data_IF_972998223030
#
_entry.id   IF_972998223030
#
_cell.length_a   1.000
_cell.length_b   1.000
_cell.length_c   1.000
_cell.angle_alpha   90.00
_cell.angle_beta   90.00
_cell.angle_gamma   90.00
#
_symmetry.space_group_name_H-M   'P 1'
#
loop_
_entity.id
_entity.type
_entity.pdbx_description
1 polymer ?
#
# COMPACT_ATOMS: atom_id res chain seq x y z
N UNK A 1 -18.20 44.19 11.28
CA UNK A 1 -17.43 44.88 10.89
C UNK A 1 -16.34 43.34 10.69
N UNK A 2 -17.24 42.37 9.42
CA UNK A 2 -16.35 41.44 9.10
C UNK A 2 -14.49 41.59 8.49
N UNK A 3 -13.45 40.76 9.07
CA UNK A 3 -12.09 40.80 8.89
C UNK A 3 -12.88 39.83 7.78
N UNK A 4 -12.13 40.40 6.27
CA UNK A 4 -11.75 40.05 4.90
C UNK A 4 -10.77 38.90 5.32
N UNK A 5 -11.06 37.91 5.32
CA UNK A 5 -10.09 36.51 5.69
C UNK A 5 -9.48 36.55 4.25
N UNK A 6 -7.80 36.75 4.10
CA UNK A 6 -6.69 37.06 3.50
C UNK A 6 -7.22 35.36 2.34
N UNK A 7 -7.67 35.37 0.92
CA UNK A 7 -7.38 34.24 0.39
C UNK A 7 -6.50 34.30 -0.40
N UNK A 8 -5.71 33.59 -0.85
CA UNK A 8 -4.89 33.47 -2.09
C UNK A 8 -4.84 32.27 -2.70
N UNK A 9 -4.68 32.53 -4.12
CA UNK A 9 -5.10 31.17 -5.19
C UNK A 9 -3.63 30.77 -6.13
N UNK A 10 -3.44 29.55 -5.66
CA UNK A 10 -2.32 28.90 -6.37
C UNK A 10 -2.93 28.02 -7.57
N UNK A 11 -2.41 28.37 -8.59
CA UNK A 11 -2.65 27.77 -10.16
C UNK A 11 -1.47 26.83 -10.39
N UNK A 12 -1.93 26.09 -10.68
CA UNK A 12 -0.97 24.72 -10.42
C UNK A 12 -0.99 24.02 -12.54
N UNK A 13 0.27 24.58 -12.81
CA UNK A 13 0.38 23.46 -14.10
C UNK A 13 1.59 22.21 -13.92
N UNK A 14 1.42 21.91 -15.20
CA UNK A 14 2.08 20.77 -15.11
C UNK A 14 3.37 20.34 -14.21
N UNK A 15 4.21 21.11 -14.29
CA UNK A 15 5.40 21.14 -14.10
C UNK A 15 5.68 21.63 -12.69
N UNK A 16 4.50 21.88 -11.79
CA UNK A 16 4.29 21.82 -10.50
C UNK A 16 4.90 20.15 -9.57
N UNK A 17 5.93 20.58 -8.88
CA UNK A 17 5.86 18.57 -7.75
C UNK A 17 4.87 19.05 -6.49
N UNK A 18 5.05 18.27 -5.71
CA UNK A 18 4.40 18.05 -4.90
C UNK A 18 5.11 19.14 -3.50
N UNK A 19 6.37 18.90 -3.85
CA UNK A 19 7.19 19.80 -2.94
C UNK A 19 6.78 21.36 -3.00
N UNK A 20 6.82 21.75 -4.31
CA UNK A 20 6.77 23.13 -4.55
C UNK A 20 5.20 23.54 -3.83
N UNK A 21 4.16 22.88 -4.05
CA UNK A 21 2.92 22.99 -3.73
C UNK A 21 2.76 23.25 -1.80
N UNK A 22 3.63 22.38 -1.20
CA UNK A 22 4.40 22.04 0.51
C UNK A 22 5.03 23.56 0.83
N UNK A 23 5.67 23.79 -0.03
CA UNK A 23 6.75 24.96 0.09
C UNK A 23 5.68 26.50 0.24
N UNK A 24 4.71 26.48 -1.06
CA UNK A 24 3.80 27.13 -1.43
C UNK A 24 2.88 28.08 -0.32
N UNK A 25 2.34 26.64 0.09
CA UNK A 25 1.39 26.72 1.25
C UNK A 25 2.21 26.91 2.86
N UNK A 26 3.39 26.81 3.01
CA UNK A 26 3.89 27.22 4.07
C UNK A 26 4.04 28.54 4.05
N UNK A 27 4.60 29.49 2.76
CA UNK A 27 5.57 30.60 2.81
C UNK A 27 4.08 31.39 2.58
N UNK A 28 3.30 31.32 1.86
CA UNK A 28 2.02 31.82 1.81
C UNK A 28 1.42 32.44 3.17
N UNK A 29 1.05 33.73 3.65
CA UNK A 29 0.45 34.24 4.61
C UNK A 29 -0.68 33.94 5.04
N UNK A 30 -1.74 33.83 3.87
CA UNK A 30 -3.52 33.87 4.08
C UNK A 30 -3.64 32.29 4.74
N UNK A 31 -5.44 32.82 5.40
CA UNK A 31 -5.87 31.75 6.16
C UNK A 31 -6.35 30.78 4.97
N UNK A 32 -7.23 31.57 3.79
CA UNK A 32 -7.78 30.79 3.00
C UNK A 32 -6.88 30.04 1.43
N UNK A 33 -6.69 28.96 1.20
CA UNK A 33 -6.08 28.51 -0.17
C UNK A 33 -7.06 28.10 -1.21
N UNK A 34 -6.56 28.70 -1.94
CA UNK A 34 -7.41 28.04 -3.64
C UNK A 34 -6.79 27.74 -3.90
N UNK A 35 -6.66 26.24 -4.48
CA UNK A 35 -6.00 25.33 -5.24
C UNK A 35 -6.38 25.24 -6.54
N UNK A 36 -5.61 25.97 -7.59
CA UNK A 36 -6.75 25.72 -9.29
C UNK A 36 -6.19 24.64 -10.02
N UNK A 37 -6.46 23.91 -10.28
CA UNK A 37 -5.89 22.93 -11.44
C UNK A 37 -6.67 23.31 -12.56
N UNK A 38 -5.70 23.92 -13.73
CA UNK A 38 -6.01 23.98 -15.04
C UNK A 38 -5.72 23.09 -15.37
N UNK A 39 -4.67 21.73 -15.59
CA UNK A 39 -4.68 20.88 -16.19
C UNK A 39 -4.28 19.79 -15.67
N UNK A 40 -4.48 18.39 -16.76
CA UNK A 40 -4.39 17.22 -16.33
C UNK A 40 -2.71 17.40 -15.34
N UNK A 41 -2.67 17.71 -14.00
CA UNK A 41 -1.81 17.21 -13.36
C UNK A 41 -1.34 15.98 -12.83
N UNK A 42 -0.04 15.52 -12.55
CA UNK A 42 0.18 13.72 -12.09
C UNK A 42 -0.49 14.03 -10.27
N UNK A 43 -0.02 15.32 -9.68
CA UNK A 43 -0.68 15.26 -8.50
C UNK A 43 -2.20 14.81 -8.26
N UNK A 44 -3.42 15.12 -9.34
CA UNK A 44 -4.23 13.91 -9.25
C UNK A 44 -4.49 13.33 -9.56
N UNK A 45 -3.88 11.95 -9.62
CA UNK A 45 -3.68 11.05 -10.32
C UNK A 45 -3.97 10.40 -8.86
N UNK A 46 -2.65 10.64 -7.48
CA UNK A 46 -2.79 9.87 -6.81
C UNK A 46 -3.66 11.02 -5.40
N UNK A 47 -4.92 10.02 -4.61
CA UNK A 47 -5.25 10.51 -3.37
C UNK A 47 -4.20 10.97 -2.33
N UNK A 48 -2.91 10.43 -2.51
CA UNK A 48 -2.10 10.51 -1.32
C UNK A 48 -1.44 11.91 -1.43
N UNK A 49 -1.11 12.24 -2.65
CA UNK A 49 -0.14 13.55 -3.01
C UNK A 49 -1.66 14.60 -2.64
N UNK A 50 -2.24 14.66 -2.73
CA UNK A 50 -3.51 15.73 -2.23
C UNK A 50 -3.87 14.96 -0.92
N UNK A 51 -3.93 14.29 -0.43
CA UNK A 51 -3.63 14.55 1.39
C UNK A 51 -2.44 15.02 1.93
N UNK A 52 -1.43 14.83 1.14
CA UNK A 52 0.13 15.13 1.71
C UNK A 52 -0.17 17.22 2.01
N UNK A 53 -0.63 17.34 0.78
CA UNK A 53 -1.32 18.91 0.41
C UNK A 53 -2.38 19.19 1.05
N UNK A 54 -3.33 18.78 1.72
CA UNK A 54 -4.15 18.61 2.97
C UNK A 54 -3.91 18.92 4.36
N UNK A 55 -2.67 17.95 4.44
CA UNK A 55 -2.32 17.88 6.09
C UNK A 55 -1.36 18.99 6.46
N UNK A 56 -0.32 19.22 4.46
CA UNK A 56 0.56 20.28 4.95
C UNK A 56 -0.59 22.00 5.25
N UNK A 57 -1.57 21.70 4.16
CA UNK A 57 -2.36 22.82 4.88
C UNK A 57 -3.05 23.18 6.58
N UNK A 58 -3.49 21.74 6.61
CA UNK A 58 -3.90 22.01 8.08
C UNK A 58 -3.16 21.86 9.18
N UNK A 59 -1.93 21.56 8.77
CA UNK A 59 -0.55 21.71 9.80
C UNK A 59 -0.21 23.63 9.96
N UNK A 60 -0.53 24.05 9.16
CA UNK A 60 -0.32 25.48 8.89
C UNK A 60 -1.72 26.41 9.38
N UNK A 61 -2.42 25.68 9.87
CA UNK A 61 -4.13 26.26 10.27
C UNK A 61 -4.92 26.57 9.45
N UNK A 62 -4.71 26.80 7.59
CA UNK A 62 -5.10 27.06 6.66
C UNK A 62 -6.40 26.47 5.85
N UNK A 63 -7.27 27.01 5.59
CA UNK A 63 -8.01 26.35 5.07
C UNK A 63 -7.73 25.90 3.40
N UNK A 64 -8.55 24.92 2.40
CA UNK A 64 -7.65 24.46 1.54
C UNK A 64 -9.71 23.74 0.70
N UNK A 65 -8.99 24.41 -0.57
CA UNK A 65 -9.97 24.33 -1.66
C UNK A 65 -9.47 23.97 -2.67
N UNK A 66 -9.74 22.94 -3.41
CA UNK A 66 -9.31 22.34 -4.62
C UNK A 66 -10.49 22.84 -5.62
N UNK A 67 -10.22 23.70 -6.34
CA UNK A 67 -10.53 23.78 -7.77
C UNK A 67 -9.89 22.87 -9.22
N UNK A 68 -11.36 21.89 -9.79
CA UNK A 68 -10.62 21.13 -10.30
C UNK A 68 -11.29 20.88 -11.75
N UNK A 69 -10.57 21.60 -12.43
CA UNK A 69 -11.53 21.78 -13.78
C UNK A 69 -11.77 20.44 -14.73
N UNK A 70 -12.42 19.92 -15.09
CA UNK A 70 -12.96 19.08 -16.22
C UNK A 70 -11.80 17.54 -15.75
N UNK A 71 -11.80 17.32 -14.50
CA UNK A 71 -10.84 16.39 -14.30
C UNK A 71 -11.94 15.48 -13.17
N UNK A 72 -12.88 14.31 -13.66
CA UNK A 72 -13.12 13.76 -12.42
C UNK A 72 -12.69 12.74 -11.81
N UNK A 73 -11.09 12.09 -12.20
CA UNK A 73 -10.13 10.95 -11.41
C UNK A 73 -9.90 12.17 -10.33
N UNK A 74 -9.72 13.49 -10.88
CA UNK A 74 -8.87 14.73 -9.88
C UNK A 74 -9.82 14.90 -8.97
N UNK A 75 -10.70 14.99 -9.05
CA UNK A 75 -12.51 15.29 -8.29
C UNK A 75 -12.40 14.19 -7.23
N UNK A 76 -12.55 13.09 -8.08
CA UNK A 76 -12.80 11.83 -6.55
C UNK A 76 -11.56 11.10 -5.89
N UNK A 77 -10.46 11.43 -6.73
CA UNK A 77 -9.20 11.41 -5.44
C UNK A 77 -8.91 12.81 -4.08
N UNK A 78 -9.15 14.10 -5.03
CA UNK A 78 -9.57 15.09 -3.64
C UNK A 78 -10.72 14.75 -2.78
N UNK A 79 -11.71 14.13 -3.14
CA UNK A 79 -12.78 13.57 -1.99
C UNK A 79 -12.35 12.44 -1.60
N UNK A 80 -11.84 11.28 -1.57
CA UNK A 80 -10.85 10.52 -1.19
C UNK A 80 -10.27 11.14 0.24
N UNK A 81 -8.90 12.49 -0.33
CA UNK A 81 -8.32 12.99 0.54
C UNK A 81 -9.17 13.75 1.68
N UNK A 82 -10.33 14.02 1.33
CA UNK A 82 -11.46 14.09 1.30
C UNK A 82 -10.92 16.60 1.83
N UNK A 83 -10.87 16.64 0.67
CA UNK A 83 -10.50 18.50 0.27
C UNK A 83 -11.99 18.36 -0.46
N UNK A 84 -12.64 19.70 0.14
CA UNK A 84 -13.72 20.29 -0.52
C UNK A 84 -13.35 20.96 -2.04
N UNK A 85 -14.16 20.02 -3.11
CA UNK A 85 -13.92 20.19 -4.66
C UNK A 85 -14.64 21.47 -5.03
N UNK A 86 -14.29 22.04 -5.99
CA UNK A 86 -15.46 23.07 -6.89
C UNK A 86 -15.03 22.49 -8.53
N UNK A 87 -15.98 22.25 -9.28
CA UNK A 87 -15.66 21.88 -11.08
C UNK A 87 -15.08 23.32 -11.17
N UNK A 88 -15.94 24.20 -11.50
CA UNK A 88 -16.53 25.50 -12.04
C UNK A 88 -14.89 26.50 -11.62
N UNK A 89 -14.76 27.24 -12.68
CA UNK A 89 -13.56 28.11 -12.93
C UNK A 89 -14.04 29.14 -11.54
N UNK A 90 -15.17 29.55 -11.22
CA UNK A 90 -15.74 30.38 -10.11
C UNK A 90 -14.87 30.36 -9.28
N UNK A 91 -14.64 31.50 -8.52
CA UNK A 91 -14.24 31.87 -7.35
C UNK A 91 -14.85 31.00 -5.92
N UNK A 92 -14.74 30.73 -4.64
CA UNK A 92 -15.24 29.76 -4.12
C UNK A 92 -16.39 30.63 -3.30
N UNK A 93 -17.58 30.34 -2.84
CA UNK A 93 -18.49 30.93 -2.19
C UNK A 93 -18.44 30.78 -0.57
N UNK A 94 -18.45 32.02 0.18
CA UNK A 94 -18.58 31.31 1.67
C UNK A 94 -19.49 30.18 2.22
N UNK A 95 -20.32 29.48 1.51
CA UNK A 95 -20.81 28.44 1.63
C UNK A 95 -19.78 26.84 1.39
N UNK A 96 -19.15 27.79 0.45
CA UNK A 96 -18.13 26.24 -0.01
C UNK A 96 -16.91 26.25 1.32
N UNK A 97 -16.52 27.45 1.51
CA UNK A 97 -15.89 27.42 2.95
C UNK A 97 -16.27 27.21 3.89
N UNK A 98 -17.02 27.06 4.37
CA UNK A 98 -18.25 26.80 5.48
C UNK A 98 -17.92 25.10 5.57
N UNK A 99 -18.38 24.71 4.49
CA UNK A 99 -18.63 23.15 4.21
C UNK A 99 -16.83 22.57 4.13
N UNK A 100 -16.10 23.22 3.79
CA UNK A 100 -14.88 22.90 4.06
C UNK A 100 -13.90 22.84 5.30
N UNK A 101 -14.93 23.98 5.87
CA UNK A 101 -14.61 23.89 7.57
C UNK A 101 -15.00 22.85 8.48
N UNK A 102 -16.45 22.63 8.19
CA UNK A 102 -17.02 21.70 8.74
C UNK A 102 -16.65 19.90 8.25
N UNK A 103 -16.17 19.71 6.91
CA UNK A 103 -15.11 18.82 6.61
C UNK A 103 -13.96 18.17 7.84
N UNK A 104 -13.15 19.58 7.98
CA UNK A 104 -11.74 19.51 8.87
C UNK A 104 -12.35 19.02 10.17
N UNK A 105 -13.53 19.99 10.39
CA UNK A 105 -14.46 19.30 12.09
C UNK A 105 -14.24 17.95 12.05
N UNK A 106 -15.24 17.95 11.45
CA UNK A 106 -15.52 16.10 11.32
C UNK A 106 -14.57 14.83 11.32
N UNK A 107 -13.80 15.23 10.71
CA UNK A 107 -12.48 14.17 10.50
C UNK A 107 -11.24 14.68 11.52
N UNK A 108 -11.43 15.64 12.19
CA UNK A 108 -10.51 16.04 13.50
C UNK A 108 -11.46 15.12 14.84
N UNK A 109 -12.77 15.51 14.90
CA UNK A 109 -13.48 14.29 15.97
C UNK A 109 -13.79 13.28 15.36
N UNK A 110 -13.72 12.36 14.38
CA UNK A 110 -13.42 11.39 14.13
C UNK A 110 -12.03 10.46 14.48
N UNK A 111 -10.47 11.21 14.32
CA UNK A 111 -9.59 10.95 14.58
C UNK A 111 -9.56 10.89 15.95
N UNK A 112 -10.30 11.90 16.71
CA UNK A 112 -10.03 11.82 18.44
C UNK A 112 -11.00 10.37 19.10
N UNK A 113 -12.16 10.31 18.13
CA UNK A 113 -12.81 9.12 18.47
C UNK A 113 -12.04 7.90 17.86
N UNK A 114 -11.78 7.56 17.28
CA UNK A 114 -11.19 6.45 16.84
C UNK A 114 -9.95 6.05 17.82
N UNK A 115 -9.17 7.22 18.37
CA UNK A 115 -8.40 7.08 19.22
C UNK A 115 -8.73 6.77 20.57
N UNK A 116 -9.71 7.39 20.85
CA UNK A 116 -10.44 6.69 22.36
C UNK A 116 -10.92 5.41 22.17
N UNK A 117 -11.35 4.75 21.07
CA UNK A 117 -11.80 3.49 20.91
C UNK A 117 -10.47 2.84 21.23
N UNK A 118 -9.60 2.67 20.29
CA UNK A 118 -7.99 2.07 20.61
C UNK A 118 -7.79 2.04 21.71
N UNK A 119 -7.67 3.22 22.76
CA UNK A 119 -7.32 3.40 24.39
C UNK A 119 -8.25 2.52 25.00
N UNK A 120 -9.44 2.34 24.83
CA UNK A 120 -10.52 1.65 25.95
C UNK A 120 -10.18 0.28 25.03
N UNK A 121 -9.82 -0.47 23.89
CA UNK A 121 -9.54 -1.82 23.64
C UNK A 121 -8.11 -2.12 24.34
N UNK A 122 -7.53 -1.02 24.27
CA UNK A 122 -5.67 -1.35 24.86
C UNK A 122 -6.31 -1.66 26.79
N UNK A 123 -7.05 -1.30 27.14
CA UNK A 123 -7.33 -1.93 28.59
C UNK A 123 -8.05 -2.31 29.14
N UNK A 124 -8.51 -3.30 27.98
CA UNK A 124 -9.64 -4.67 28.92
C UNK A 124 -8.77 -5.76 29.05
N UNK A 125 -7.92 -6.36 30.30
CA UNK A 125 -7.31 -7.10 30.83
C UNK A 125 -8.15 -8.23 30.97
N UNK A 126 -9.38 -8.17 31.19
CA UNK A 126 -10.30 -9.49 30.96
C UNK A 126 -10.14 -10.44 29.58
N UNK A 127 -10.22 -9.87 28.45
CA UNK A 127 -9.71 -10.46 27.12
C UNK A 127 -8.36 -10.87 27.26
N UNK A 128 -7.28 -11.15 27.67
CA UNK A 128 -5.91 -11.31 27.92
C UNK A 128 -6.14 -12.91 28.26
N UNK A 129 -6.58 -12.69 29.49
CA UNK A 129 -6.62 -14.33 30.69
C UNK A 129 -7.42 -15.25 29.35
N UNK A 130 -8.27 -14.63 29.11
CA UNK A 130 -9.50 -15.71 28.37
C UNK A 130 -8.84 -16.06 27.43
N UNK A 131 -7.88 -15.34 26.53
CA UNK A 131 -7.08 -15.65 25.67
C UNK A 131 -5.65 -16.44 25.68
N UNK A 132 -5.04 -15.97 26.74
CA UNK A 132 -4.17 -17.31 27.65
C UNK A 132 -4.56 -18.55 27.98
N UNK A 133 -5.81 -18.76 28.52
CA UNK A 133 -6.38 -20.05 29.24
C UNK A 133 -6.40 -20.80 28.01
N UNK A 134 -6.99 -20.24 27.07
CA UNK A 134 -7.50 -20.82 25.80
C UNK A 134 -6.62 -20.95 24.64
N UNK A 135 -5.11 -20.57 25.06
CA UNK A 135 -4.00 -20.73 24.50
C UNK A 135 -3.21 -22.16 24.70
N UNK A 136 -3.26 -22.18 26.43
CA UNK A 136 -2.93 -23.25 27.60
C UNK A 136 -3.74 -24.53 27.23
N UNK A 137 -5.15 -24.48 27.00
CA UNK A 137 -5.69 -25.96 26.79
C UNK A 137 -5.46 -26.07 25.65
N UNK A 138 -5.47 -25.64 24.47
CA UNK A 138 -4.85 -26.41 22.96
C UNK A 138 -3.62 -27.36 23.31
N UNK A 139 -2.71 -26.06 23.59
CA UNK A 139 -0.85 -27.06 24.41
C UNK A 139 -1.11 -28.20 24.66
N UNK A 140 -2.09 -28.58 26.15
CA UNK A 140 -2.21 -29.56 26.91
C UNK A 140 -2.94 -30.68 25.85
N UNK A 141 -4.17 -30.09 25.21
CA UNK A 141 -4.50 -31.46 24.31
C UNK A 141 -3.73 -31.78 22.65
N UNK A 142 -2.49 -31.10 22.99
CA UNK A 142 -1.55 -31.25 21.52
C UNK A 142 -0.32 -32.31 21.88
N UNK A 143 0.27 -32.50 23.24
CA UNK A 143 1.50 -33.33 23.98
C UNK A 143 0.45 -34.48 23.84
N UNK A 144 0.99 -35.78 23.26
CA UNK A 144 0.86 -36.95 23.41
C UNK A 144 1.45 -37.44 24.76
N UNK A 145 0.98 -37.94 25.92
CA UNK A 145 1.21 -38.30 27.05
C UNK A 145 2.14 -40.04 26.57
N UNK A 146 3.56 -40.04 27.43
CA UNK A 146 4.42 -40.96 26.92
C UNK A 146 3.46 -42.34 27.21
N UNK A 147 2.75 -42.59 27.16
CA UNK A 147 1.79 -44.16 27.48
C UNK A 147 1.02 -45.14 26.73
N UNK A 148 1.32 -43.99 25.57
CA UNK A 148 0.71 -44.84 24.27
C UNK A 148 1.95 -45.11 23.06
N UNK A 149 3.05 -45.23 23.52
CA UNK A 149 4.45 -45.60 22.21
C UNK A 149 4.59 -46.85 23.16
N UNK A 150 4.92 -47.52 24.06
CA UNK A 150 4.91 -48.94 23.81
C UNK A 150 4.21 -50.01 23.50
N UNK A 151 3.78 -50.44 22.17
CA UNK A 151 3.65 -51.67 21.79
C UNK A 151 2.90 -52.03 20.31
N UNK A 152 4.22 -51.78 19.35
CA UNK A 152 4.35 -52.48 18.35
C UNK A 152 5.19 -52.01 17.10
N UNK A 153 6.47 -52.78 17.01
CA UNK A 153 7.16 -53.10 16.00
C UNK A 153 8.08 -51.80 15.66
N UNK A 154 9.56 -52.42 16.59
CA UNK A 154 10.78 -51.24 15.68
C UNK A 154 10.95 -51.38 14.36
N UNK A 155 10.83 -50.35 14.15
CA UNK A 155 11.28 -49.43 12.47
C UNK A 155 11.04 -47.79 12.64
N UNK A 156 12.32 -47.25 12.57
CA UNK A 156 12.50 -45.82 12.30
C UNK A 156 11.28 -45.16 11.72
N UNK A 157 10.95 -43.84 12.58
CA UNK A 157 9.69 -43.07 12.41
C UNK A 157 9.48 -42.38 10.67
N UNK A 158 8.92 -43.40 10.10
CA UNK A 158 8.58 -42.97 8.94
C UNK A 158 8.06 -41.59 8.61
N UNK A 159 8.24 -40.42 8.09
CA UNK A 159 7.94 -39.71 7.47
C UNK A 159 6.98 -39.54 7.02
N UNK A 160 5.42 -39.64 7.49
CA UNK A 160 4.50 -39.41 6.61
C UNK A 160 4.87 -38.22 5.44
N UNK A 161 4.95 -38.52 4.25
CA UNK A 161 4.81 -37.76 3.19
C UNK A 161 3.14 -37.48 3.03
N UNK A 162 2.89 -36.00 2.83
CA UNK A 162 1.82 -35.73 2.92
C UNK A 162 1.33 -35.96 0.84
N UNK A 163 0.13 -36.70 0.74
CA UNK A 163 -0.36 -36.74 -0.41
C UNK A 163 -1.52 -35.96 -0.86
N UNK A 164 -1.15 -35.08 -1.88
CA UNK A 164 -1.96 -34.47 -2.46
C UNK A 164 -3.29 -35.69 -2.99
N UNK A 165 -4.73 -34.28 -2.95
CA UNK A 165 -5.59 -35.50 -3.60
C UNK A 165 -5.50 -36.08 -4.40
N UNK A 166 -4.82 -35.81 -5.80
CA UNK A 166 -4.01 -36.31 -6.78
C UNK A 166 -2.95 -37.22 -6.32
N UNK A 167 -2.65 -37.89 -5.35
CA UNK A 167 -1.61 -39.25 -5.32
C UNK A 167 -0.02 -39.03 -5.54
N UNK A 168 0.34 -37.27 -5.44
CA UNK A 168 1.88 -37.05 -5.84
C UNK A 168 2.09 -36.60 -4.55
N UNK A 169 2.93 -37.24 -4.25
CA UNK A 169 3.82 -37.26 -2.85
C UNK A 169 4.58 -35.68 -2.76
N UNK A 170 4.71 -34.79 -2.34
CA UNK A 170 4.75 -33.57 -1.93
C UNK A 170 5.53 -33.49 -0.54
N UNK A 171 6.86 -33.02 -0.26
CA UNK A 171 7.51 -32.47 0.57
C UNK A 171 6.34 -31.59 1.18
N UNK A 172 6.03 -31.36 2.76
CA UNK A 172 4.79 -30.65 3.45
C UNK A 172 5.66 -28.68 2.68
N UNK A 173 5.22 -28.02 2.94
CA UNK A 173 5.69 -26.35 2.94
C UNK A 173 5.40 -26.17 4.32
N UNK A 174 5.77 -26.57 5.26
CA UNK A 174 6.19 -26.01 6.70
C UNK A 174 7.89 -26.04 6.56
N UNK A 175 8.42 -24.96 6.35
CA UNK A 175 9.65 -24.84 6.82
C UNK A 175 9.83 -25.27 8.09
N UNK A 176 10.37 -25.85 8.68
CA UNK A 176 10.72 -26.18 10.13
C UNK A 176 12.12 -25.28 10.56
N UNK A 177 11.92 -24.55 11.24
CA UNK A 177 12.64 -23.00 12.04
C UNK A 177 13.33 -24.17 12.50
N UNK A 178 14.52 -24.65 11.56
CA UNK A 178 16.02 -25.07 11.52
C UNK A 178 16.97 -25.62 11.04
N UNK A 179 16.15 -25.90 9.67
CA UNK A 179 16.57 -26.37 8.79
C UNK A 179 17.20 -26.02 7.38
N UNK A 180 17.21 -24.26 7.47
CA UNK A 180 17.82 -23.96 5.78
C UNK A 180 19.01 -22.69 6.32
N UNK A 181 20.08 -23.00 7.00
CA UNK A 181 21.06 -21.92 7.18
C UNK A 181 22.08 -22.97 6.10
N UNK A 182 22.37 -22.25 5.15
CA UNK A 182 23.55 -23.04 4.15
C UNK A 182 24.89 -22.65 4.43
N UNK A 183 25.22 -23.49 5.30
CA UNK A 183 26.35 -23.52 5.47
C UNK A 183 27.38 -23.06 4.40
N UNK A 184 28.12 -22.51 4.29
CA UNK A 184 29.26 -21.97 3.34
C UNK A 184 30.12 -22.76 3.57
N UNK A 185 30.74 -23.19 2.19
CA UNK A 185 32.12 -24.21 1.90
C UNK A 185 33.20 -23.25 2.54
N UNK A 186 34.28 -24.19 3.33
CA UNK A 186 35.15 -23.61 4.04
C UNK A 186 36.14 -22.94 3.13
N UNK A 187 36.88 -21.33 3.44
CA UNK A 187 37.98 -20.99 3.37
C UNK A 187 39.26 -21.21 2.18
N UNK A 188 39.03 -20.46 1.45
CA UNK A 188 40.24 -19.54 0.69
C UNK A 188 40.67 -17.94 1.53
N UNK A 189 41.75 -18.36 2.42
CA UNK A 189 42.62 -17.26 2.83
C UNK A 189 42.74 -16.01 2.00
N UNK A 190 41.81 -15.39 2.08
CA UNK A 190 42.10 -13.90 2.25
C UNK A 190 42.98 -13.02 3.04
N UNK A 191 44.29 -12.94 3.25
CA UNK A 191 44.74 -11.84 4.17
C UNK A 191 43.88 -10.65 4.56
N UNK A 192 43.26 -10.23 5.19
CA UNK A 192 42.92 -9.45 5.59
C UNK A 192 44.09 -8.58 6.67
N UNK A 193 44.25 -7.70 6.08
CA UNK A 193 45.63 -6.44 6.66
C UNK A 193 44.96 -5.93 8.15
N UNK A 194 44.74 -6.46 9.53
CA UNK A 194 44.23 -5.98 10.51
C UNK A 194 44.83 -4.47 10.72
N UNK A 195 44.59 -3.76 10.05
CA UNK A 195 44.66 -2.33 10.67
C UNK A 195 43.73 -1.55 11.87
N UNK A 196 44.45 -2.54 13.00
CA UNK A 196 43.83 -1.76 14.25
C UNK A 196 43.92 0.01 14.19
N UNK A 197 43.12 0.73 13.64
CA UNK A 197 43.03 2.33 13.81
C UNK A 197 42.39 2.65 15.04
N UNK A 198 43.61 2.74 15.81
CA UNK A 198 43.26 3.66 17.41
C UNK A 198 43.21 5.34 16.88
N UNK A 199 41.91 5.85 17.61
CA UNK A 199 41.74 7.25 17.08
C UNK A 199 42.77 8.07 17.38
N UNK A 200 44.32 8.07 16.52
CA UNK A 200 44.99 9.43 16.67
C UNK A 200 44.76 10.67 16.39
N UNK A 201 44.44 11.52 17.18
CA UNK A 201 44.55 12.78 16.85
C UNK A 201 46.00 13.32 16.89
N UNK A 202 46.49 13.36 15.47
CA UNK A 202 47.75 14.14 14.89
C UNK A 202 47.16 15.60 14.51
N UNK A 203 46.63 16.80 15.54
CA UNK A 203 46.74 17.90 14.49
C UNK A 203 48.41 18.44 14.09
N UNK A 204 48.53 18.06 12.58
CA UNK A 204 48.95 18.39 12.09
C UNK A 204 48.87 20.19 11.57
N UNK A 205 49.85 20.65 11.78
CA UNK A 205 50.26 22.21 11.52
C UNK A 205 49.98 22.10 9.78
N UNK A 206 49.54 22.98 9.30
CA UNK A 206 49.12 23.55 8.11
C UNK A 206 48.54 23.57 6.83
N UNK A 207 47.27 24.45 7.39
CA UNK A 207 46.64 25.22 6.54
C UNK A 207 47.09 26.85 6.93
N UNK A 208 47.67 26.93 6.07
CA UNK A 208 47.54 28.79 5.75
C UNK A 208 46.45 29.01 5.29
N UNK A 209 45.72 29.80 6.52
CA UNK A 209 44.08 30.44 6.38
C UNK A 209 44.95 31.96 6.38
N UNK A 210 45.93 31.93 4.75
CA UNK A 210 46.11 33.76 4.74
C UNK A 210 44.19 34.26 3.64
N UNK A 211 44.06 35.21 4.56
CA UNK A 211 43.38 35.68 3.73
C UNK A 211 41.96 35.81 3.00
N UNK A 212 40.84 35.59 4.06
CA UNK A 212 39.45 35.96 3.73
C UNK A 212 39.04 36.61 5.08
N UNK A 213 39.52 37.64 5.55
CA UNK A 213 38.92 38.71 6.82
C UNK A 213 38.41 39.83 5.49
N UNK A 214 37.28 40.27 6.07
CA UNK A 214 36.50 41.45 4.86
C UNK A 214 37.29 42.51 5.72
N UNK A 215 38.24 43.31 5.19
CA UNK A 215 38.64 44.50 5.76
C UNK A 215 37.72 45.66 6.52
N UNK A 216 37.40 45.51 7.46
CA UNK A 216 36.56 46.14 8.05
C UNK A 216 37.56 47.32 8.84
N UNK A 217 37.50 48.99 8.57
CA UNK A 217 37.91 49.51 8.76
C UNK A 217 37.22 50.45 10.16
N UNK A 218 38.18 49.62 11.10
CA UNK A 218 37.75 50.02 12.31
C UNK A 218 38.37 51.35 12.59
N UNK A 219 37.59 52.22 12.08
CA UNK A 219 37.61 53.78 12.98
C UNK A 219 36.83 54.03 13.67
N UNK A 220 37.32 53.78 15.26
CA UNK A 220 36.80 53.62 16.55
C UNK A 220 37.83 53.70 17.44
N UNK A 221 38.01 54.85 18.22
CA UNK A 221 38.89 54.74 19.32
C UNK A 221 38.52 54.03 20.53
N UNK A 222 38.79 52.54 20.71
CA UNK A 222 37.91 51.61 21.23
C UNK A 222 39.01 51.58 22.33
N UNK A 223 38.62 52.50 23.89
CA UNK A 223 39.39 51.75 24.58
C UNK A 223 39.57 50.27 25.34
N UNK A 224 40.53 49.89 25.25
CA UNK A 224 40.69 47.89 25.39
C UNK A 224 40.01 48.05 26.84
N UNK A 225 40.21 48.71 27.79
CA UNK A 225 39.71 48.39 29.11
C UNK A 225 38.50 48.54 29.10
N UNK A 226 37.08 49.19 28.61
CA UNK A 226 36.09 49.14 28.19
C UNK A 226 35.59 47.83 27.80
N UNK A 227 35.98 47.74 26.24
CA UNK A 227 35.87 46.44 26.02
C UNK A 227 35.98 45.31 26.56
N UNK A 228 37.40 44.73 27.25
CA UNK A 228 37.34 44.13 27.80
C UNK A 228 36.40 43.40 29.37
N UNK A 229 36.22 44.83 29.48
CA UNK A 229 34.66 44.98 30.90
C UNK A 229 33.57 44.08 29.96
N UNK A 230 33.35 44.96 29.13
CA UNK A 230 31.91 44.37 28.47
C UNK A 230 32.07 42.80 28.25
N UNK A 231 33.34 42.25 27.63
CA UNK A 231 33.31 40.62 27.54
C UNK A 231 33.02 39.91 28.25
N UNK A 232 33.69 40.40 29.54
CA UNK A 232 34.28 39.87 30.78
C UNK A 232 32.74 39.57 31.52
N UNK A 233 32.13 40.66 31.24
CA UNK A 233 30.43 40.89 32.21
C UNK A 233 29.46 40.22 31.38
N UNK A 234 29.37 40.36 29.93
CA UNK A 234 28.18 39.42 29.23
C UNK A 234 29.11 38.14 28.20
N UNK A 235 30.03 37.74 27.70
CA UNK A 235 30.42 36.89 27.18
C UNK A 235 30.08 35.61 28.33
N UNK A 236 31.03 35.85 28.72
CA UNK A 236 31.64 34.67 30.43
C UNK A 236 30.49 34.33 30.74
N UNK A 237 29.08 35.48 31.19
CA UNK A 237 28.11 34.16 31.80
C UNK A 237 26.88 33.61 30.53
N UNK A 238 27.35 34.20 29.51
CA UNK A 238 26.45 33.75 28.33
C UNK A 238 26.99 32.37 28.07
N UNK A 239 28.28 32.06 28.09
CA UNK A 239 29.22 31.09 27.66
C UNK A 239 29.04 30.12 28.57
N UNK A 240 29.02 30.56 30.15
CA UNK A 240 28.53 29.87 31.13
C UNK A 240 27.11 28.87 30.68
N UNK A 241 26.26 29.66 30.86
CA UNK A 241 24.49 29.58 30.62
C UNK A 241 24.25 28.48 29.28
N UNK A 242 24.87 28.21 28.25
CA UNK A 242 25.22 27.90 27.54
C UNK A 242 25.63 26.48 27.52
N UNK A 243 26.65 26.54 28.02
CA UNK A 243 27.21 24.88 28.82
C UNK A 243 26.27 24.27 29.27
N UNK A 244 25.84 25.04 30.54
CA UNK A 244 24.80 24.58 31.77
C UNK A 244 23.47 24.13 30.67
N UNK A 245 23.28 25.00 29.82
CA UNK A 245 21.69 24.36 28.82
C UNK A 245 22.50 23.59 27.97
N UNK A 246 23.65 23.18 27.54
CA UNK A 246 24.07 21.82 26.53
C UNK A 246 24.09 21.01 28.27
N UNK A 247 24.07 20.75 28.92
CA UNK A 247 24.40 19.53 30.37
C UNK A 247 22.82 19.32 30.27
N UNK A 248 22.38 19.83 30.51
CA UNK A 248 20.74 19.75 30.78
C UNK A 248 20.00 19.26 29.80
N UNK A 249 20.23 19.30 28.44
CA UNK A 249 20.00 18.96 27.36
C UNK A 249 20.28 17.66 27.05
N UNK A 250 21.53 17.36 27.18
CA UNK A 250 22.23 15.95 27.19
C UNK A 250 21.35 14.81 28.52
N UNK A 251 21.38 15.59 29.51
CA UNK A 251 21.15 14.86 30.73
C UNK A 251 19.21 14.50 30.86
N UNK A 252 18.75 15.50 30.58
CA UNK A 252 16.93 15.38 29.88
C UNK A 252 16.68 15.44 28.71
N UNK A 253 17.38 15.31 27.56
CA UNK A 253 17.07 14.79 26.26
C UNK A 253 16.87 13.08 25.96
N UNK A 254 15.65 13.09 26.57
CA UNK A 254 15.32 11.66 26.03
C UNK A 254 15.10 11.01 24.78
N UNK A 255 16.13 10.39 24.65
CA UNK A 255 16.14 9.81 23.04
C UNK A 255 15.49 7.89 23.17
N UNK A 256 14.19 8.32 23.02
CA UNK A 256 13.61 6.61 23.01
C UNK A 256 13.83 6.56 21.60
N UNK A 257 14.34 5.09 21.61
CA UNK A 257 14.87 4.42 20.79
C UNK A 257 13.47 3.59 20.29
N UNK A 258 12.57 4.08 19.28
CA UNK A 258 11.70 3.17 18.82
C UNK A 258 11.84 1.92 17.91
N UNK A 259 11.45 0.83 18.35
CA UNK A 259 11.84 -0.14 17.28
C UNK A 259 10.13 -0.40 17.04
N UNK A 260 9.82 -0.52 15.60
CA UNK A 260 8.63 -0.90 15.05
C UNK A 260 8.89 -2.21 14.30
N UNK A 261 7.71 -2.94 14.71
CA UNK A 261 8.01 -4.14 14.12
C UNK A 261 6.79 -4.23 13.04
N UNK A 262 7.10 -4.18 11.58
CA UNK A 262 5.70 -4.57 11.09
C UNK A 262 5.36 -5.73 10.74
N UNK A 263 4.40 -6.60 11.06
CA UNK A 263 4.18 -7.56 11.04
C UNK A 263 3.12 -7.64 9.47
N UNK A 264 3.14 -7.63 8.56
CA UNK A 264 2.31 -7.75 6.89
C UNK A 264 1.88 -8.75 6.93
N UNK A 265 0.61 -9.09 7.80
CA UNK A 265 0.09 -10.39 7.35
C UNK A 265 -0.90 -10.48 5.76
N UNK A 266 -0.73 -10.75 4.90
CA UNK A 266 -0.91 -10.60 3.62
C UNK A 266 -2.58 -11.29 3.64
N UNK A 267 -3.44 -10.33 3.69
CA UNK A 267 -5.07 -10.38 3.49
C UNK A 267 -4.97 -10.25 1.89
N UNK A 268 -5.30 -12.24 1.55
CA UNK A 268 -5.74 -12.41 0.05
C UNK A 268 -7.13 -12.23 0.18
N UNK A 269 -8.06 -11.13 -0.52
CA UNK A 269 -9.05 -11.09 -0.01
C UNK A 269 -9.65 -11.95 -1.84
N UNK A 270 -10.51 -12.49 -1.49
CA UNK A 270 -11.37 -13.48 -2.13
C UNK A 270 -12.66 -12.77 -2.84
N UNK A 271 -12.38 -12.53 -4.10
CA UNK A 271 -13.32 -11.68 -4.65
C UNK A 271 -13.94 -12.20 -5.60
N UNK A 272 -15.69 -12.69 -5.66
CA UNK A 272 -16.54 -13.72 -6.58
C UNK A 272 -16.73 -12.63 -7.49
N UNK A 273 -15.93 -12.68 -8.80
CA UNK A 273 -16.80 -11.70 -10.25
C UNK A 273 -18.15 -12.59 -10.45
N UNK A 274 -18.55 -12.09 -11.29
CA UNK A 274 -20.30 -12.71 -11.69
C UNK A 274 -20.30 -11.93 -13.09
N UNK A 275 -20.26 -13.12 -14.16
CA UNK A 275 -19.90 -12.54 -15.62
C UNK A 275 -21.32 -12.26 -16.10
N UNK A 276 -21.63 -11.17 -16.93
CA UNK A 276 -22.49 -10.37 -17.09
C UNK A 276 -22.74 -10.20 -18.75
N UNK A 277 -23.74 -10.53 -19.37
CA UNK A 277 -23.65 -10.67 -21.12
C UNK A 277 -24.03 -9.17 -21.86
N UNK A 278 -24.83 -8.27 -20.75
CA UNK A 278 -25.02 -6.95 -20.99
C UNK A 278 -24.06 -5.86 -20.63
N UNK A 279 -22.53 -6.16 -20.42
CA UNK A 279 -21.86 -5.35 -20.12
C UNK A 279 -21.10 -5.25 -21.08
N UNK A 280 -20.49 -4.17 -21.85
CA UNK A 280 -19.32 -3.99 -22.85
C UNK A 280 -18.04 -3.72 -22.02
N UNK A 281 -18.15 -3.73 -21.03
CA UNK A 281 -16.59 -2.73 -20.06
C UNK A 281 -17.03 -3.80 -18.26
N UNK A 282 -15.60 -3.53 -17.82
CA UNK A 282 -15.44 -4.34 -16.60
C UNK A 282 -16.21 -3.53 -15.55
N UNK A 283 -17.30 -3.90 -14.62
CA UNK A 283 -17.95 -2.78 -13.74
C UNK A 283 -17.23 -3.32 -12.38
N UNK A 284 -16.83 -2.56 -11.66
CA UNK A 284 -15.46 -2.61 -10.70
C UNK A 284 -16.61 -2.80 -9.41
N UNK A 285 -17.74 -1.83 -9.61
CA UNK A 285 -18.57 -1.64 -9.01
C UNK A 285 -19.46 -2.90 -8.37
N UNK A 286 -20.04 -3.08 -9.51
CA UNK A 286 -20.78 -4.15 -9.31
C UNK A 286 -20.38 -5.71 -9.48
N UNK A 287 -18.85 -5.97 -9.32
CA UNK A 287 -18.05 -7.20 -9.68
C UNK A 287 -18.83 -7.86 -10.78
N UNK A 288 -18.60 -6.79 -12.00
CA UNK A 288 -19.25 -8.29 -12.70
C UNK A 288 -18.43 -8.01 -14.43
N UNK A 289 -18.21 -9.08 -15.17
CA UNK A 289 -17.47 -9.12 -16.19
C UNK A 289 -18.42 -9.91 -17.43
N UNK A 290 -17.81 -8.82 -18.49
CA UNK A 290 -18.36 -9.06 -19.38
C UNK A 290 -18.13 -10.67 -20.48
N UNK A 291 -19.19 -11.01 -20.45
CA UNK A 291 -19.21 -12.25 -21.10
C UNK A 291 -19.83 -12.34 -22.62
N UNK A 292 -18.96 -12.86 -23.42
CA UNK A 292 -19.10 -13.02 -24.73
C UNK A 292 -19.14 -14.55 -25.23
N UNK A 293 -20.70 -14.96 -25.77
CA UNK A 293 -21.08 -16.16 -26.06
C UNK A 293 -20.93 -15.91 -27.73
N UNK A 294 -19.92 -17.54 -28.35
CA UNK A 294 -18.99 -17.51 -29.39
C UNK A 294 -20.17 -18.94 -29.93
N UNK A 295 -21.42 -18.71 -30.91
CA UNK A 295 -21.78 -19.83 -31.05
C UNK A 295 -21.09 -20.18 -32.66
N UNK A 296 -20.29 -21.69 -32.63
CA UNK A 296 -20.10 -21.73 -33.21
C UNK A 296 -20.86 -22.82 -34.40
N UNK A 297 -21.65 -22.80 -35.31
CA UNK A 297 -22.31 -23.53 -35.88
C UNK A 297 -21.38 -24.18 -37.09
N UNK A 298 -21.33 -25.43 -36.74
CA UNK A 298 -20.34 -26.31 -37.95
C UNK A 298 -21.42 -27.22 -38.52
N UNK A 299 -21.83 -26.66 -39.69
CA UNK A 299 -22.79 -27.10 -40.74
C UNK A 299 -22.00 -28.51 -41.72
N UNK A 300 -22.09 -29.62 -41.38
CA UNK A 300 -21.69 -30.67 -42.40
C UNK A 300 -22.43 -31.13 -43.40
N UNK A 301 -22.27 -30.35 -44.56
CA UNK A 301 -22.97 -30.18 -45.79
C UNK A 301 -21.78 -31.25 -46.70
N UNK A 302 -21.77 -32.50 -46.66
CA UNK A 302 -20.77 -33.08 -47.48
C UNK A 302 -21.55 -33.83 -48.58
N UNK A 303 -21.50 -33.30 -49.49
CA UNK A 303 -22.35 -33.46 -51.33
C UNK A 303 -21.40 -35.01 -51.93
N UNK A 304 -22.10 -35.92 -51.55
CA UNK A 304 -21.57 -37.08 -51.29
C UNK A 304 -22.20 -37.50 -53.05
N UNK A 305 -21.34 -37.64 -54.60
CA UNK A 305 -21.98 -38.05 -55.80
C UNK A 305 -22.72 -39.36 -55.60
N UNK A 306 -23.86 -39.19 -55.90
CA UNK A 306 -24.18 -40.72 -56.28
C UNK A 306 -23.86 -41.73 -57.56
N UNK A 307 -23.04 -42.71 -57.63
CA UNK A 307 -22.50 -43.33 -58.35
C UNK A 307 -23.38 -44.72 -59.11
N UNK A 308 -24.81 -44.83 -58.67
CA UNK A 308 -25.41 -45.33 -58.53
C UNK A 308 -26.65 -45.11 -60.17
N UNK A 309 -26.58 -45.95 -60.61
CA UNK A 309 -27.72 -45.74 -62.24
C UNK A 309 -29.13 -45.80 -61.42
N UNK A 310 -29.54 -44.53 -62.36
CA UNK A 310 -30.83 -44.24 -62.04
C UNK A 310 -32.07 -45.38 -62.43
N UNK A 311 -32.64 -46.13 -61.37
CA UNK A 311 -34.15 -47.04 -61.26
C UNK A 311 -35.27 -45.89 -61.02
N UNK A 312 -36.02 -45.50 -61.71
CA UNK A 312 -36.94 -45.11 -60.94
C UNK A 312 -38.09 -46.02 -60.77
N UNK A 313 -38.65 -45.53 -59.95
CA UNK A 313 -39.59 -46.10 -59.13
C UNK A 313 -40.29 -45.29 -58.07
N UNK A 314 -41.70 -45.11 -57.71
CA UNK A 314 -41.78 -44.27 -56.75
C UNK A 314 -41.37 -44.27 -55.56
N UNK A 315 -41.16 -43.57 -54.82
CA UNK A 315 -40.60 -43.85 -53.31
C UNK A 315 -41.54 -43.26 -52.46
N UNK A 316 -41.99 -44.54 -51.56
CA UNK A 316 -42.41 -44.27 -50.60
C UNK A 316 -41.89 -43.19 -49.60
N UNK A 317 -42.75 -42.07 -49.10
CA UNK A 317 -42.05 -41.15 -48.08
C UNK A 317 -42.54 -41.48 -47.08
N UNK A 318 -42.12 -41.92 -45.87
CA UNK A 318 -42.37 -42.20 -44.17
C UNK A 318 -41.51 -41.38 -43.47
N UNK A 319 -41.67 -40.59 -41.90
CA UNK A 319 -41.40 -40.39 -41.03
C UNK A 319 -40.51 -41.92 -40.65
N UNK A 320 -39.56 -42.13 -40.64
CA UNK A 320 -38.79 -42.96 -39.21
C UNK A 320 -37.95 -42.22 -38.01
N UNK A 321 -38.34 -42.17 -37.01
CA UNK A 321 -37.67 -41.49 -35.74
C UNK A 321 -36.65 -42.95 -35.00
N UNK A 322 -35.54 -42.58 -34.97
CA UNK A 322 -34.71 -44.02 -34.29
C UNK A 322 -34.32 -42.88 -32.93
N UNK A 323 -34.66 -43.49 -32.11
CA UNK A 323 -34.51 -43.10 -30.67
C UNK A 323 -33.48 -43.87 -30.16
N UNK A 324 -32.61 -43.05 -29.69
CA UNK A 324 -30.98 -44.25 -28.91
C UNK A 324 -30.93 -43.36 -27.77
N UNK A 325 -30.47 -44.19 -26.34
CA UNK A 325 -31.10 -43.87 -25.16
C UNK A 325 -29.25 -43.99 -25.06
N UNK A 326 -28.58 -43.16 -24.71
CA UNK A 326 -27.03 -43.04 -24.16
C UNK A 326 -27.20 -42.16 -22.77
N UNK A 327 -26.37 -43.18 -22.12
CA UNK A 327 -26.57 -42.57 -20.85
C UNK A 327 -25.15 -41.93 -21.01
N UNK A 328 -25.50 -40.32 -20.57
CA UNK A 328 -24.05 -39.52 -21.29
C UNK A 328 -23.53 -38.69 -19.68
N UNK A 329 -22.64 -40.30 -19.50
CA UNK A 329 -21.57 -39.69 -18.04
C UNK A 329 -20.37 -40.26 -18.92
N UNK A 330 -19.82 -40.43 -19.97
CA UNK A 330 -18.33 -40.99 -20.57
C UNK A 330 -18.10 -40.16 -21.48
N UNK A 331 -17.02 -39.31 -21.98
CA UNK A 331 -16.97 -38.61 -23.07
C UNK A 331 -16.53 -39.80 -24.58
N UNK A 332 -16.88 -40.60 -24.21
CA UNK A 332 -16.08 -41.27 -25.44
C UNK A 332 -17.81 -41.88 -25.87
N UNK A 333 -18.54 -41.40 -26.31
CA UNK A 333 -20.18 -41.95 -26.89
C UNK A 333 -19.52 -42.69 -28.33
N UNK A 334 -19.40 -43.37 -28.98
CA UNK A 334 -19.41 -44.53 -29.86
C UNK A 334 -20.44 -44.07 -31.09
N UNK A 335 -19.97 -43.50 -32.29
CA UNK A 335 -21.38 -43.04 -33.37
C UNK A 335 -22.13 -44.37 -34.03
N UNK A 336 -23.18 -44.02 -34.00
CA UNK A 336 -24.23 -45.26 -34.55
C UNK A 336 -24.09 -45.22 -35.86
N UNK A 337 -22.97 -46.61 -36.14
CA UNK A 337 -23.02 -46.77 -37.58
C UNK A 337 -24.39 -47.74 -37.91
N UNK A 338 -24.97 -47.83 -38.80
CA UNK A 338 -26.20 -48.28 -39.38
C UNK A 338 -25.73 -48.99 -40.87
N UNK A 339 -25.39 -50.46 -41.20
CA UNK A 339 -25.14 -50.64 -42.06
C UNK A 339 -26.20 -51.05 -43.06
N UNK A 340 -25.74 -50.69 -44.44
CA UNK A 340 -26.80 -50.40 -45.80
C UNK A 340 -27.46 -51.85 -45.93
N UNK A 341 -29.11 -51.34 -46.20
CA UNK A 341 -29.49 -52.75 -46.32
C UNK A 341 -30.62 -52.86 -44.75
N UNK A 342 -30.40 -52.84 -43.82
CA UNK A 342 -30.77 -53.01 -42.79
C UNK A 342 -32.66 -52.60 -42.80
N UNK A 343 -33.05 -53.88 -43.16
CA UNK A 343 -34.58 -53.44 -42.65
C UNK A 343 -35.15 -52.59 -41.44
N UNK A 344 -35.84 -51.93 -41.36
CA UNK A 344 -36.51 -51.20 -40.41
C UNK A 344 -37.78 -51.86 -40.10
#
# INVERSE_FOLDING_TARGET
>A
MEEKSQTTKIVIDTEHELTDLVREIHRTKADRIVLTFTEHTDLLISPINLKVISEAAQRENKLLIAQIIQNPIGIRNAKLAGIKTIDTPSNPTEYEWEEASELIISKKREKLERKKILETVAIQPDQKEVFEEKVEENIEKSIPTKEDIKEETGQEPIKKDYIDKRGLKTRSPFISIDQDMPSAPIEEPINIVDEKRKPSFKLKNAVSIKRILPNIKTNGNFNKKKVLRIFLFIFVPLLLLSILGGFLFNEFGTFVKIKIFVESKPVAIESVLTGDSEIDKIDFEELKIPIKTEEASKGLSNTITATGVASKGEKAEGKVTISYDANCEDEDTSDITLPVGQII
#
